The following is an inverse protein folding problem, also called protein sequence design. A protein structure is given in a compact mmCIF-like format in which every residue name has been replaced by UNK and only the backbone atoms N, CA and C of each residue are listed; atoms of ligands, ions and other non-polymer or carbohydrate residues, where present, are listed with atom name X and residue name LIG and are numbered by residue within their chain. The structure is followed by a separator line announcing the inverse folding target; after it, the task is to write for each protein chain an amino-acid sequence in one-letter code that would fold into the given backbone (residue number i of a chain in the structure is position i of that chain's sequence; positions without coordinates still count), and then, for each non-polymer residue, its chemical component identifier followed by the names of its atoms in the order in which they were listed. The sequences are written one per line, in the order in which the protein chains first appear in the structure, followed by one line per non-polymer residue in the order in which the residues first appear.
data_IF_243207435732
#
_entry.id   IF_243207435732
#
_cell.length_a   1.000
_cell.length_b   1.000
_cell.length_c   1.000
_cell.angle_alpha   90.00
_cell.angle_beta   90.00
_cell.angle_gamma   90.00
#
_symmetry.space_group_name_H-M   'P 1'
#
loop_
_entity.id
_entity.type
_entity.pdbx_description
1 polymer ?
#
# COMPACT_ATOMS: atom_id res chain seq x y z
N UNK A 1 -5.89 -18.42 -12.31
CA UNK A 1 -6.05 -17.73 -11.64
C UNK A 1 -7.03 -16.54 -11.85
N UNK A 2 -8.35 -15.94 -11.39
CA UNK A 2 -9.44 -15.23 -11.45
C UNK A 2 -9.05 -13.49 -11.19
N UNK A 3 -8.74 -12.51 -12.37
CA UNK A 3 -8.77 -11.58 -11.46
C UNK A 3 -9.64 -10.79 -10.92
N UNK A 4 -10.59 -11.34 -10.71
CA UNK A 4 -11.72 -10.81 -9.70
C UNK A 4 -10.91 -10.93 -8.41
N UNK A 5 -9.91 -12.03 -7.93
CA UNK A 5 -9.60 -12.74 -6.86
C UNK A 5 -8.55 -11.14 -6.83
N UNK A 6 -7.67 -10.51 -7.73
CA UNK A 6 -6.50 -9.65 -7.43
C UNK A 6 -7.57 -8.43 -7.32
N UNK A 7 -8.51 -7.94 -8.41
CA UNK A 7 -9.24 -7.13 -7.62
C UNK A 7 -10.35 -6.33 -6.79
N UNK A 8 -10.59 -7.42 -5.95
CA UNK A 8 -11.14 -7.13 -4.62
C UNK A 8 -10.19 -7.02 -3.87
N UNK A 9 -9.15 -7.51 -3.80
CA UNK A 9 -7.55 -7.31 -3.01
C UNK A 9 -7.38 -5.99 -3.07
N UNK A 10 -7.21 -4.78 -4.04
CA UNK A 10 -7.25 -3.77 -4.37
C UNK A 10 -8.34 -2.46 -4.17
N UNK A 11 -9.21 -3.14 -3.07
CA UNK A 11 -10.70 -2.56 -2.95
C UNK A 11 -10.96 -1.05 -3.73
N UNK A 12 -10.91 -1.33 -5.15
CA UNK A 12 -11.39 -0.66 -6.44
C UNK A 12 -12.74 -0.55 -6.00
N UNK A 13 -13.72 0.76 -5.88
CA UNK A 13 -14.26 1.25 -6.59
C UNK A 13 -14.02 1.90 -7.52
N UNK A 14 -13.62 1.52 -8.90
CA UNK A 14 -13.34 2.17 -10.31
C UNK A 14 -14.47 3.27 -10.45
N UNK A 15 -14.23 4.14 -10.44
CA UNK A 15 -15.29 5.32 -10.89
C UNK A 15 -15.74 4.96 -12.44
N UNK A 16 -16.51 4.17 -12.75
CA UNK A 16 -16.91 3.48 -14.18
C UNK A 16 -17.27 4.90 -15.08
N UNK A 17 -16.65 5.83 -15.48
CA UNK A 17 -17.14 6.92 -16.22
C UNK A 17 -16.11 7.40 -17.47
N UNK A 18 -15.89 6.07 -17.93
CA UNK A 18 -15.90 5.55 -19.28
C UNK A 18 -15.68 4.34 -19.89
N UNK A 19 -16.66 3.45 -19.70
CA UNK A 19 -15.83 2.16 -20.24
C UNK A 19 -17.67 1.26 -20.17
N UNK A 20 -18.79 1.15 -21.06
CA UNK A 20 -19.85 0.38 -21.43
C UNK A 20 -19.94 -0.79 -20.24
N UNK A 21 -20.21 -1.03 -19.36
CA UNK A 21 -20.16 -2.10 -18.55
C UNK A 21 -21.75 -3.18 -19.19
N UNK A 22 -21.16 -3.65 -20.20
CA UNK A 22 -22.71 -4.45 -20.67
C UNK A 22 -22.86 -5.40 -19.69
N UNK A 23 -24.14 -5.37 -19.29
CA UNK A 23 -24.21 -6.78 -18.21
C UNK A 23 -24.63 -8.24 -18.79
N UNK A 24 -23.97 -8.46 -20.08
CA UNK A 24 -23.65 -9.58 -20.46
C UNK A 24 -22.17 -10.58 -20.04
N UNK A 25 -21.60 -9.68 -19.14
CA UNK A 25 -20.07 -10.29 -19.41
C UNK A 25 -19.91 -11.06 -17.60
N UNK A 26 -21.53 -11.77 -17.10
CA UNK A 26 -21.60 -13.08 -15.93
C UNK A 26 -20.43 -14.07 -16.38
N UNK A 27 -21.30 -14.59 -17.36
CA UNK A 27 -20.56 -16.19 -17.95
C UNK A 27 -18.93 -15.94 -18.68
N UNK A 28 -18.73 -14.98 -19.23
CA UNK A 28 -17.21 -14.75 -19.65
C UNK A 28 -15.89 -14.77 -18.77
N UNK A 29 -16.42 -14.35 -17.50
CA UNK A 29 -15.58 -13.94 -16.56
C UNK A 29 -15.11 -15.21 -15.79
N UNK A 30 -16.49 -16.32 -15.46
CA UNK A 30 -15.77 -17.59 -15.13
C UNK A 30 -15.14 -18.22 -15.93
N UNK A 31 -15.04 -18.35 -17.17
CA UNK A 31 -14.42 -18.90 -17.77
C UNK A 31 -13.34 -18.12 -18.26
N UNK A 32 -12.29 -17.26 -18.11
CA UNK A 32 -11.11 -16.35 -18.39
C UNK A 32 -10.31 -16.64 -17.12
N UNK A 33 -10.75 -17.64 -15.91
CA UNK A 33 -10.10 -17.92 -14.98
C UNK A 33 -9.34 -19.35 -15.47
N UNK A 34 -9.56 -19.80 -16.19
CA UNK A 34 -8.67 -21.30 -17.04
C UNK A 34 -7.60 -21.24 -17.76
N UNK A 35 -7.62 -20.20 -18.20
CA UNK A 35 -6.51 -20.31 -19.24
C UNK A 35 -5.09 -19.52 -18.73
N UNK A 36 -3.80 -20.88 -18.61
CA UNK A 36 -3.07 -20.48 -18.15
C UNK A 36 -1.93 -19.67 -18.66
N UNK A 37 -1.29 -18.54 -17.96
CA UNK A 37 -0.11 -17.72 -18.41
C UNK A 37 1.17 -18.54 -18.61
N UNK A 38 1.83 -17.95 -19.06
CA UNK A 38 3.57 -18.46 -19.25
C UNK A 38 4.06 -18.44 -17.53
N UNK A 39 4.91 -19.15 -17.13
CA UNK A 39 5.48 -19.21 -16.24
C UNK A 39 6.14 -17.83 -15.66
N UNK A 40 6.64 -17.18 -16.10
CA UNK A 40 7.73 -15.50 -16.14
C UNK A 40 6.29 -15.10 -15.65
N UNK A 41 4.90 -15.34 -16.51
CA UNK A 41 3.99 -14.23 -15.78
C UNK A 41 3.31 -14.57 -14.80
N UNK A 42 3.34 -15.60 -13.90
CA UNK A 42 2.76 -16.19 -13.41
C UNK A 42 3.97 -15.84 -11.83
N UNK A 43 5.06 -16.45 -12.31
CA UNK A 43 6.18 -15.72 -10.64
C UNK A 43 6.27 -14.19 -10.74
N UNK A 44 5.67 -13.39 -11.89
CA UNK A 44 5.33 -12.09 -12.17
C UNK A 44 3.99 -11.54 -11.28
N UNK A 45 3.16 -12.08 -11.28
CA UNK A 45 1.36 -12.19 -10.68
C UNK A 45 1.60 -12.60 -9.32
N UNK A 46 2.74 -13.53 -8.87
CA UNK A 46 2.93 -13.91 -7.66
C UNK A 46 3.76 -13.06 -7.00
N UNK A 47 4.71 -12.47 -7.25
CA UNK A 47 5.84 -11.23 -6.92
C UNK A 47 5.33 -10.15 -6.58
N UNK A 48 4.26 -9.86 -7.57
CA UNK A 48 3.59 -8.27 -6.81
C UNK A 48 2.46 -8.28 -5.81
N UNK A 49 1.27 -9.35 -6.23
CA UNK A 49 0.29 -9.69 -4.84
C UNK A 49 -0.01 -10.47 -3.79
N UNK A 50 1.56 -11.21 -3.65
CA UNK A 50 1.58 -12.29 -2.22
C UNK A 50 2.84 -12.36 -1.64
N UNK A 51 4.19 -12.15 -2.56
CA UNK A 51 5.16 -12.01 -1.77
C UNK A 51 5.45 -11.57 -0.84
N UNK A 52 4.42 -10.19 -0.10
CA UNK A 52 4.51 -9.50 1.05
C UNK A 52 3.18 -10.26 2.06
N UNK A 53 2.98 -11.21 1.54
CA UNK A 53 1.65 -11.73 2.66
C UNK A 53 2.47 -13.07 3.62
N UNK A 54 3.26 -13.85 2.15
CA UNK A 54 4.18 -14.97 2.52
C UNK A 54 5.32 -14.16 3.88
N UNK A 55 6.04 -12.94 3.37
CA UNK A 55 7.08 -13.19 4.05
C UNK A 55 6.72 -12.42 6.04
N UNK A 56 4.96 -12.10 5.97
CA UNK A 56 4.39 -11.47 7.32
C UNK A 56 3.96 -13.13 7.77
N UNK A 57 3.70 -13.99 6.85
CA UNK A 57 2.98 -15.29 7.67
C UNK A 57 4.19 -16.12 7.73
N UNK A 58 5.21 -16.41 7.20
CA UNK A 58 6.66 -16.80 7.85
C UNK A 58 7.53 -16.71 8.62
N UNK A 59 7.16 -15.21 8.67
CA UNK A 59 8.13 -14.76 10.33
C UNK A 59 7.30 -14.70 11.49
N UNK A 60 5.60 -14.74 11.43
CA UNK A 60 4.95 -15.26 12.51
C UNK A 60 5.09 -16.41 12.61
N UNK A 61 5.03 -17.47 11.26
CA UNK A 61 5.47 -19.08 11.43
C UNK A 61 6.30 -19.39 12.10
N UNK A 62 7.76 -19.36 11.61
CA UNK A 62 9.13 -19.06 12.02
C UNK A 62 9.28 -18.81 13.34
N UNK A 63 8.54 -17.88 13.99
CA UNK A 63 8.60 -17.47 15.78
C UNK A 63 7.90 -18.42 16.49
N UNK A 64 7.04 -18.71 16.04
CA UNK A 64 5.94 -19.89 16.79
C UNK A 64 6.67 -21.07 16.96
N UNK A 65 6.95 -21.83 15.93
CA UNK A 65 7.83 -23.06 15.74
C UNK A 65 9.24 -23.20 16.42
N UNK A 66 10.01 -22.53 16.37
CA UNK A 66 11.51 -21.91 17.00
C UNK A 66 11.39 -22.19 18.93
N UNK A 67 10.00 -21.34 19.32
CA UNK A 67 10.05 -21.27 20.35
C UNK A 67 9.66 -23.03 20.95
N UNK A 68 8.30 -23.42 20.22
CA UNK A 68 8.14 -24.69 20.82
C UNK A 68 8.83 -26.16 20.75
N UNK A 69 9.58 -26.23 19.60
CA UNK A 69 10.78 -27.19 19.09
C UNK A 69 12.07 -27.26 20.13
N UNK A 70 12.21 -26.01 20.62
CA UNK A 70 13.46 -25.86 21.51
C UNK A 70 13.52 -26.11 22.76
N UNK A 71 11.49 -25.78 23.13
CA UNK A 71 11.11 -26.11 24.97
C UNK A 71 10.81 -27.57 24.77
N UNK A 72 11.06 -28.18 23.89
CA UNK A 72 10.48 -29.76 23.86
C UNK A 72 11.76 -30.61 24.35
N UNK A 73 12.93 -30.12 24.36
CA UNK A 73 14.35 -30.53 24.63
C UNK A 73 14.26 -30.68 26.00
N UNK A 74 13.68 -29.90 26.88
CA UNK A 74 14.00 -29.72 28.42
C UNK A 74 13.28 -31.21 29.12
N UNK A 75 12.84 -32.38 28.92
CA UNK A 75 11.99 -33.10 29.75
C UNK A 75 13.43 -33.84 30.28
N UNK A 76 14.19 -33.69 29.88
CA UNK A 76 15.51 -34.77 30.48
C UNK A 76 16.09 -34.13 31.35
N UNK A 77 15.77 -33.19 31.58
CA UNK A 77 16.80 -32.18 32.34
C UNK A 77 16.18 -32.83 33.94
N UNK A 78 16.93 -33.33 34.90
CA UNK A 78 15.73 -33.45 36.41
C UNK A 78 16.30 -32.16 37.36
N UNK A 79 16.87 -31.45 36.78
CA UNK A 79 17.05 -30.52 38.21
C UNK A 79 16.20 -29.03 37.50
N UNK A 80 14.92 -28.85 38.26
CA UNK A 80 14.08 -27.83 37.98
C UNK A 80 14.36 -27.00 37.93
N UNK A 81 15.35 -26.00 38.56
CA UNK A 81 15.87 -24.58 38.67
C UNK A 81 16.95 -24.24 37.71
N UNK A 82 17.39 -24.94 37.53
CA UNK A 82 18.18 -25.05 36.27
C UNK A 82 16.91 -24.68 34.94
N UNK A 83 16.30 -25.37 34.45
CA UNK A 83 15.38 -25.38 33.53
C UNK A 83 14.62 -23.87 33.38
N UNK A 84 14.28 -23.67 34.84
CA UNK A 84 13.27 -22.35 35.45
C UNK A 84 14.40 -21.45 34.83
N UNK A 85 15.91 -21.30 35.34
CA UNK A 85 16.78 -20.01 34.98
C UNK A 85 17.12 -20.57 33.91
N UNK A 86 17.05 -21.19 32.63
CA UNK A 86 17.24 -21.25 31.22
C UNK A 86 16.07 -20.82 30.49
N UNK A 87 15.19 -21.02 30.94
CA UNK A 87 13.43 -20.33 30.95
C UNK A 87 13.43 -18.97 30.64
N UNK A 88 13.97 -18.31 31.72
CA UNK A 88 14.32 -16.46 32.46
C UNK A 88 15.34 -16.01 31.55
N UNK A 89 16.55 -16.72 31.87
CA UNK A 89 17.56 -16.67 30.69
C UNK A 89 16.70 -16.22 28.86
N UNK A 90 16.40 -17.10 28.44
CA UNK A 90 15.94 -17.30 27.42
C UNK A 90 14.37 -16.06 27.05
N UNK A 91 13.74 -16.19 27.83
CA UNK A 91 12.39 -15.24 27.69
C UNK A 91 12.72 -13.51 27.99
N UNK A 92 14.27 -13.23 28.50
CA UNK A 92 15.03 -12.11 28.62
C UNK A 92 16.18 -12.09 27.72
N UNK A 93 16.20 -12.62 26.86
CA UNK A 93 16.82 -13.03 25.19
C UNK A 93 16.12 -12.59 24.10
N UNK A 94 14.90 -13.17 24.13
CA UNK A 94 14.06 -13.21 23.38
C UNK A 94 13.10 -12.32 23.77
N UNK A 95 13.08 -11.22 24.87
CA UNK A 95 12.53 -10.16 24.73
C UNK A 95 12.33 -9.28 23.71
N UNK A 96 11.53 -8.53 23.43
CA UNK A 96 11.29 -7.60 22.33
C UNK A 96 11.47 -6.85 22.39
N UNK A 97 13.09 -6.63 21.28
CA UNK A 97 14.31 -5.79 21.34
C UNK A 97 13.24 -4.51 21.07
N UNK A 98 14.04 -3.38 22.51
CA UNK A 98 12.96 -2.41 22.60
C UNK A 98 12.76 -1.43 21.24
N UNK A 99 12.51 -0.88 20.69
CA UNK A 99 11.96 -0.19 19.40
C UNK A 99 13.25 0.70 18.76
N UNK A 100 13.73 1.56 20.03
CA UNK A 100 14.97 2.23 19.79
C UNK A 100 16.30 1.38 19.01
N UNK A 101 16.53 0.43 19.73
CA UNK A 101 17.49 -0.76 19.60
C UNK A 101 17.41 -1.12 17.93
N UNK A 102 16.08 -1.56 18.13
CA UNK A 102 15.82 -2.05 16.57
C UNK A 102 15.94 -0.82 15.38
N UNK A 103 15.82 0.76 15.83
CA UNK A 103 15.88 1.34 15.13
C UNK A 103 17.42 1.28 14.78
N UNK A 104 18.26 1.52 15.99
CA UNK A 104 19.65 1.33 15.53
C UNK A 104 20.03 0.43 14.88
N UNK A 105 20.08 -1.25 15.16
CA UNK A 105 19.90 -2.11 14.40
C UNK A 105 19.76 -2.01 12.62
N UNK A 106 18.63 -1.09 12.49
CA UNK A 106 18.07 -0.65 11.02
C UNK A 106 19.22 -0.05 10.41
N UNK A 107 19.72 1.30 11.18
CA UNK A 107 20.21 2.87 10.59
C UNK A 107 21.87 2.07 10.66
N UNK A 108 22.37 1.09 11.28
CA UNK A 108 23.35 0.54 11.27
C UNK A 108 23.54 -0.75 9.49
N UNK A 109 22.85 -1.09 9.64
CA UNK A 109 22.53 -2.07 8.39
C UNK A 109 22.12 -1.34 7.10
N UNK A 110 22.11 0.16 6.83
CA UNK A 110 21.88 1.17 5.84
C UNK A 110 22.83 0.85 4.55
N UNK A 111 22.86 0.99 3.88
CA UNK A 111 23.41 0.81 2.51
C UNK A 111 23.40 2.50 2.44
N UNK A 112 24.57 3.11 1.92
CA UNK A 112 25.13 4.79 1.91
C UNK A 112 24.56 5.62 1.02
N UNK A 113 23.54 5.35 0.19
CA UNK A 113 22.60 5.49 -0.56
C UNK A 113 21.91 6.07 0.29
N UNK A 114 21.15 5.09 1.16
CA UNK A 114 19.72 5.09 2.19
C UNK A 114 20.22 5.85 3.35
N UNK A 115 21.38 5.70 3.73
CA UNK A 115 22.12 6.86 5.27
C UNK A 115 21.60 8.23 4.77
N UNK A 116 22.23 8.70 3.16
CA UNK A 116 22.02 9.78 2.71
C UNK A 116 20.46 10.35 2.67
N UNK A 117 19.66 9.84 2.47
CA UNK A 117 18.23 9.79 2.10
C UNK A 117 18.10 10.09 3.51
N UNK A 118 17.77 9.18 4.78
CA UNK A 118 17.74 9.29 5.91
C UNK A 118 18.20 11.17 6.37
N UNK A 119 19.57 10.89 6.56
CA UNK A 119 19.94 11.91 6.94
C UNK A 119 19.65 13.46 6.70
N UNK A 120 19.37 13.73 5.25
CA UNK A 120 18.51 14.16 4.35
C UNK A 120 17.63 14.82 4.94
N UNK A 121 16.57 13.77 5.18
CA UNK A 121 15.20 14.07 5.96
C UNK A 121 14.86 14.13 7.06
N UNK A 122 16.11 13.87 8.53
CA UNK A 122 16.44 14.19 9.88
C UNK A 122 16.76 15.89 9.71
N UNK A 123 17.49 16.47 8.24
CA UNK A 123 18.09 17.43 8.68
C UNK A 123 16.66 18.75 8.02
N UNK A 124 15.83 18.19 7.54
CA UNK A 124 15.16 19.07 6.53
C UNK A 124 14.38 19.95 7.69
N UNK A 125 13.50 20.75 7.31
CA UNK A 125 12.71 21.48 8.21
C UNK A 125 12.35 22.84 7.23
N UNK A 126 11.02 22.79 7.56
CA UNK A 126 9.92 23.67 7.05
C UNK A 126 10.31 25.07 7.25
N UNK A 127 10.77 26.44 6.53
CA UNK A 127 10.74 27.26 6.57
C UNK A 127 9.98 28.42 7.81
N UNK A 128 9.98 28.58 9.02
CA UNK A 128 9.43 29.03 10.00
C UNK A 128 8.84 30.22 9.41
N UNK A 129 9.93 31.22 8.72
CA UNK A 129 9.54 32.44 8.69
C UNK A 129 7.98 32.50 7.44
N UNK A 130 8.02 31.77 6.75
CA UNK A 130 7.43 31.36 5.75
C UNK A 130 5.78 31.19 6.39
N UNK A 131 5.98 30.38 7.73
CA UNK A 131 4.90 29.71 7.88
C UNK A 131 4.24 30.80 8.46
N UNK A 132 5.35 31.80 9.62
CA UNK A 132 4.63 32.51 10.57
C UNK A 132 3.88 33.59 9.37
N UNK A 133 4.75 33.85 8.17
CA UNK A 133 3.84 34.80 7.17
C UNK A 133 2.70 34.46 7.21
N UNK A 134 2.66 33.08 6.45
CA UNK A 134 1.30 32.39 5.74
C UNK A 134 0.21 32.12 7.24
N UNK A 135 0.41 31.76 8.43
CA UNK A 135 -0.37 31.64 8.97
C UNK A 135 -0.74 33.12 9.67
N UNK A 136 -0.06 34.42 9.79
CA UNK A 136 -0.29 35.78 9.80
C UNK A 136 -1.74 36.06 9.58
N UNK A 137 -0.89 35.98 7.53
CA UNK A 137 -1.92 36.39 6.38
C UNK A 137 -3.47 35.62 6.60
N UNK A 138 -3.63 34.15 7.01
CA UNK A 138 -4.79 33.52 7.23
C UNK A 138 -5.73 33.87 8.56
N UNK A 139 -4.91 33.89 9.50
CA UNK A 139 -5.52 34.42 11.11
C UNK A 139 -6.02 36.03 11.06
N UNK A 140 -4.93 36.65 10.54
CA UNK A 140 -5.14 38.24 10.39
C UNK A 140 -4.15 38.28 11.77
N UNK A 141 -3.79 37.43 12.74
CA UNK A 141 -2.90 37.68 13.92
C UNK A 141 -1.44 37.48 13.87
N UNK A 142 -0.42 37.90 14.61
CA UNK A 142 0.78 37.72 14.94
C UNK A 142 1.15 36.72 15.96
N UNK A 143 1.78 35.81 15.28
CA UNK A 143 1.60 34.38 15.46
C UNK A 143 3.27 34.24 16.77
N UNK A 144 3.21 34.09 17.87
CA UNK A 144 4.69 34.23 18.56
C UNK A 144 5.36 33.06 17.96
N UNK A 145 6.99 32.90 18.15
CA UNK A 145 7.93 32.09 17.45
C UNK A 145 7.52 30.85 17.97
N UNK A 146 7.62 30.79 19.18
CA UNK A 146 6.88 28.99 19.74
C UNK A 146 6.06 28.22 18.72
N UNK A 147 4.75 28.99 18.85
CA UNK A 147 3.62 28.26 18.24
C UNK A 147 4.72 28.39 16.03
N UNK A 148 5.12 28.99 15.76
CA UNK A 148 5.77 29.38 14.45
C UNK A 148 6.88 27.76 14.31
N UNK A 149 7.23 27.32 15.44
CA UNK A 149 8.29 26.25 15.32
C UNK A 149 6.87 24.83 15.89
N UNK A 150 6.24 24.89 16.24
CA UNK A 150 5.34 23.78 16.71
C UNK A 150 4.58 23.72 14.77
N UNK A 151 3.94 24.60 14.12
CA UNK A 151 3.14 24.65 12.63
C UNK A 151 4.23 24.17 12.12
N UNK A 152 5.32 24.61 12.02
CA UNK A 152 6.49 24.08 10.55
C UNK A 152 6.55 22.29 10.92
N UNK A 153 6.50 22.07 12.72
CA UNK A 153 6.96 20.26 12.55
C UNK A 153 5.89 19.80 12.03
N UNK A 154 4.17 20.30 12.42
CA UNK A 154 3.17 19.84 11.94
C UNK A 154 2.69 20.17 10.52
N UNK A 155 3.53 20.93 10.07
CA UNK A 155 3.29 20.91 8.15
C UNK A 155 4.18 20.11 7.37
N UNK A 156 5.54 19.55 8.41
CA UNK A 156 6.62 18.54 8.20
C UNK A 156 5.55 17.16 7.49
N UNK A 157 5.09 16.64 9.05
CA UNK A 157 4.46 15.45 9.31
C UNK A 157 3.03 15.44 8.19
N UNK A 158 2.46 16.11 8.30
CA UNK A 158 1.45 16.42 7.10
C UNK A 158 1.77 16.07 5.55
N UNK A 159 2.73 16.86 5.35
CA UNK A 159 3.65 16.68 4.09
C UNK A 159 3.81 15.63 4.29
N UNK A 160 4.43 14.64 5.02
CA UNK A 160 4.66 12.94 4.93
C UNK A 160 3.76 12.41 4.78
N UNK A 161 2.69 12.46 5.41
CA UNK A 161 1.36 11.54 5.32
C UNK A 161 0.48 12.06 3.93
N UNK A 162 0.76 13.15 3.38
CA UNK A 162 -0.06 13.56 1.72
C UNK A 162 1.05 12.27 0.57
N UNK A 163 2.44 12.75 0.94
CA UNK A 163 3.57 12.14 -0.18
C UNK A 163 2.99 10.71 0.23
N UNK A 164 3.23 9.63 1.29
CA UNK A 164 3.06 8.45 1.64
C UNK A 164 2.00 8.27 1.00
N UNK A 165 0.99 8.57 1.33
CA UNK A 165 -0.71 8.33 0.23
C UNK A 165 -0.53 8.33 -1.47
N UNK A 166 0.44 9.63 -1.66
CA UNK A 166 0.78 9.39 -2.97
C UNK A 166 1.27 8.65 -3.53
N UNK A 167 1.96 7.98 -3.14
CA UNK A 167 3.25 6.84 -3.29
C UNK A 167 2.31 5.30 -3.32
N UNK A 168 1.53 5.23 -2.46
CA UNK A 168 0.36 4.32 -2.47
C UNK A 168 -0.29 4.02 -3.17
N UNK A 169 -0.58 5.31 -3.96
CA UNK A 169 -1.46 5.35 -4.81
C UNK A 169 -1.11 5.04 -6.22
N UNK A 170 0.05 5.59 -6.54
CA UNK A 170 1.01 5.01 -7.96
C UNK A 170 1.08 3.62 -7.54
N UNK A 171 1.34 3.40 -6.58
CA UNK A 171 1.46 1.62 -6.40
C UNK A 171 0.47 0.97 -6.92
N UNK A 172 -0.85 1.50 -6.25
CA UNK A 172 -2.46 1.02 -6.88
C UNK A 172 -2.55 0.94 -8.34
N UNK A 173 -2.38 1.98 -9.09
CA UNK A 173 -2.04 2.46 -9.99
C UNK A 173 -1.12 1.51 -11.09
N UNK A 174 -0.07 1.24 -10.62
CA UNK A 174 1.08 -0.12 -11.18
C UNK A 174 0.43 -1.33 -11.50
N UNK A 175 -0.57 -1.75 -9.87
CA UNK A 175 -1.41 -2.74 -9.92
C UNK A 175 -2.26 -3.04 -10.60
N UNK A 176 -2.88 -2.22 -10.50
CA UNK A 176 -4.18 -2.10 -11.95
C UNK A 176 -3.99 -2.15 -13.10
N UNK A 177 -3.01 -1.86 -13.66
CA UNK A 177 -2.51 -1.57 -14.63
C UNK A 177 -2.41 -2.90 -15.34
N UNK A 178 -1.55 -3.26 -14.59
CA UNK A 178 -0.79 -4.83 -14.54
C UNK A 178 -1.96 -6.08 -14.66
N UNK A 179 -2.75 -5.37 -13.88
CA UNK A 179 -4.34 -6.71 -13.83
C UNK A 179 -5.10 -6.16 -15.34
N UNK A 180 -5.09 -5.15 -16.01
CA UNK A 180 -6.18 -4.59 -17.28
C UNK A 180 -5.00 -5.58 -17.94
N UNK A 181 -3.91 -5.60 -18.00
CA UNK A 181 -2.41 -6.31 -19.34
C UNK A 181 -2.96 -7.58 -18.84
N UNK A 182 -3.30 -8.75 -17.64
CA UNK A 182 -2.85 -10.06 -17.15
C UNK A 182 -4.60 -10.27 -18.25
N UNK A 183 -5.60 -8.97 -17.77
CA UNK A 183 -6.85 -9.71 -18.42
C UNK A 183 -6.91 -9.22 -20.34
N UNK A 184 -5.87 -8.68 -20.75
CA UNK A 184 -6.06 -8.30 -22.16
C UNK A 184 -5.27 -9.39 -22.82
N UNK A 185 -3.99 -10.17 -21.65
CA UNK A 185 -3.59 -11.19 -22.53
C UNK A 185 -4.09 -12.58 -22.30
N UNK A 186 -5.00 -12.72 -21.38
CA UNK A 186 -5.62 -13.74 -21.23
C UNK A 186 -7.18 -14.03 -22.59
N UNK A 187 -7.54 -12.91 -22.41
CA UNK A 187 -8.74 -12.68 -23.85
C UNK A 187 -7.75 -13.01 -24.68
N UNK A 188 -6.42 -12.84 -25.18
CA UNK A 188 -6.26 -12.72 -26.85
C UNK A 188 -5.78 -14.22 -26.86
N UNK A 189 -4.75 -15.20 -25.88
CA UNK A 189 -4.52 -16.57 -25.64
C UNK A 189 -5.86 -17.33 -25.60
N UNK A 190 -7.19 -16.64 -24.98
CA UNK A 190 -8.49 -17.84 -25.19
C UNK A 190 -8.98 -17.52 -26.95
N UNK A 191 -8.85 -16.41 -27.77
CA UNK A 191 -9.39 -16.12 -28.63
C UNK A 191 -8.14 -16.83 -29.72
N UNK A 192 -7.16 -16.82 -29.43
CA UNK A 192 -6.22 -17.72 -30.12
C UNK A 192 -6.23 -19.45 -29.75
N UNK A 193 -6.76 -19.84 -28.66
CA UNK A 193 -7.03 -21.12 -28.63
C UNK A 193 -8.13 -21.45 -29.39
N UNK A 194 -9.18 -20.75 -29.43
CA UNK A 194 -10.60 -20.76 -29.62
C UNK A 194 -10.03 -21.14 -31.54
N UNK A 195 -9.31 -20.09 -32.27
CA UNK A 195 -9.26 -20.12 -33.42
C UNK A 195 -8.46 -21.36 -33.74
N UNK A 196 -7.69 -21.97 -32.90
CA UNK A 196 -6.80 -23.23 -33.09
C UNK A 196 -8.15 -24.37 -33.42
N UNK A 197 -9.25 -24.10 -31.93
CA UNK A 197 -10.16 -25.40 -32.54
C UNK A 197 -10.86 -25.67 -33.72
N UNK A 198 -11.12 -23.92 -34.28
CA UNK A 198 -12.00 -23.95 -35.34
C UNK A 198 -10.86 -24.37 -36.99
N UNK A 199 -9.45 -24.99 -36.28
CA UNK A 199 -8.39 -25.03 -37.47
C UNK A 199 -8.52 -23.86 -38.59
N UNK A 200 -8.44 -22.53 -37.77
CA UNK A 200 -8.05 -21.49 -38.51
C UNK A 200 -6.11 -21.48 -38.31
N UNK A 201 -5.83 -20.79 -39.65
CA UNK A 201 -4.43 -20.62 -39.58
C UNK A 201 -3.91 -19.52 -38.76
N UNK A 202 -2.71 -19.59 -38.04
CA UNK A 202 -2.21 -19.09 -36.66
C UNK A 202 -1.16 -18.45 -37.39
N UNK A 203 -0.41 -18.22 -38.07
CA UNK A 203 0.47 -17.87 -38.79
C UNK A 203 0.81 -16.16 -38.63
N UNK A 204 -0.06 -15.33 -38.51
CA UNK A 204 -0.67 -14.07 -38.86
C UNK A 204 -0.11 -13.54 -37.19
N UNK A 205 -0.15 -14.34 -36.07
CA UNK A 205 -0.77 -13.84 -34.97
C UNK A 205 0.50 -13.53 -34.34
N UNK A 206 0.59 -11.99 -33.71
CA UNK A 206 1.68 -11.26 -33.18
C UNK A 206 2.55 -11.95 -31.79
N UNK A 207 3.68 -11.81 -31.99
CA UNK A 207 4.44 -12.69 -30.73
C UNK A 207 3.96 -11.86 -29.24
N UNK A 208 3.70 -12.73 -28.78
CA UNK A 208 3.40 -12.51 -27.13
C UNK A 208 4.17 -12.01 -26.73
N UNK A 209 4.04 -10.55 -25.75
CA UNK A 209 4.50 -9.45 -25.38
C UNK A 209 4.82 -10.24 -23.65
N UNK A 210 6.28 -10.55 -22.95
CA UNK A 210 6.05 -10.62 -21.82
C UNK A 210 5.18 -9.30 -20.61
N UNK A 211 4.59 -9.40 -19.61
CA UNK A 211 3.89 -8.80 -19.05
C UNK A 211 5.10 -8.05 -17.96
N UNK A 212 5.13 -6.78 -17.84
CA UNK A 212 5.55 -5.95 -16.53
C UNK A 212 5.10 -4.76 -16.09
N UNK A 213 6.01 -5.05 -14.81
CA UNK A 213 5.08 -4.43 -13.99
C UNK A 213 5.80 -3.14 -13.38
N UNK A 214 5.52 -2.01 -13.98
CA UNK A 214 5.61 -0.70 -13.59
C UNK A 214 5.98 -0.45 -12.74
N UNK A 215 5.77 -0.79 -11.59
CA UNK A 215 6.29 -0.27 -9.88
C UNK A 215 7.52 -0.84 -9.93
N UNK A 216 8.31 -1.75 -10.75
CA UNK A 216 9.81 -1.88 -10.27
C UNK A 216 10.48 -0.69 -10.86
N UNK A 217 10.20 0.00 -11.77
CA UNK A 217 10.93 1.43 -12.29
C UNK A 217 10.28 2.58 -11.61
N UNK A 218 11.32 2.82 -10.63
CA UNK A 218 11.23 4.08 -10.12
C UNK A 218 10.43 5.55 -10.53
N UNK A 219 9.35 5.69 -10.93
CA UNK A 219 8.48 6.76 -11.84
C UNK A 219 8.45 8.25 -10.50
N UNK A 220 8.67 9.22 -11.53
CA UNK A 220 8.06 10.27 -10.66
C UNK A 220 6.65 10.53 -10.23
N UNK A 221 6.38 11.03 -9.38
CA UNK A 221 5.28 11.36 -8.36
C UNK A 221 4.02 12.25 -9.61
N UNK A 222 2.91 11.98 -10.20
CA UNK A 222 2.02 12.58 -10.79
C UNK A 222 1.26 13.63 -10.25
N UNK A 223 0.71 14.47 -11.00
CA UNK A 223 0.06 15.39 -9.85
C UNK A 223 -1.45 15.04 -9.72
N UNK A 224 -1.98 13.94 -10.54
CA UNK A 224 -3.06 12.96 -10.17
C UNK A 224 -3.16 12.12 -8.72
N UNK A 225 -1.52 11.92 -9.00
CA UNK A 225 -1.21 10.63 -7.33
C UNK A 225 -1.52 12.29 -6.03
N UNK A 226 -1.26 13.03 -6.12
CA UNK A 226 -1.28 13.98 -5.23
C UNK A 226 -2.68 14.45 -5.04
N UNK A 227 -3.60 14.67 -6.34
CA UNK A 227 -4.81 15.20 -6.00
C UNK A 227 -6.06 13.87 -5.39
N UNK A 228 -5.64 12.63 -5.60
CA UNK A 228 -6.55 11.63 -5.38
C UNK A 228 -6.12 11.42 -3.60
N UNK A 229 -4.26 11.51 -3.49
CA UNK A 229 -4.21 11.26 -2.07
C UNK A 229 -4.57 12.43 -1.07
N UNK A 230 -4.91 14.02 -1.25
CA UNK A 230 -5.55 14.51 -0.55
C UNK A 230 -7.02 14.30 -0.52
N UNK A 231 -7.93 13.61 -1.79
CA UNK A 231 -9.13 13.37 -1.45
C UNK A 231 -8.94 12.26 -0.38
N UNK A 232 -8.35 11.54 -0.23
CA UNK A 232 -8.58 10.21 0.27
C UNK A 232 -8.14 10.25 1.93
N UNK A 233 -7.15 11.27 2.10
CA UNK A 233 -6.94 11.87 3.26
C UNK A 233 -7.80 12.77 3.95
N UNK A 234 -8.66 13.68 2.98
CA UNK A 234 -9.89 14.02 3.31
C UNK A 234 -11.08 13.27 4.47
N UNK A 235 -11.29 12.21 3.05
CA UNK A 235 -12.22 10.93 3.72
C UNK A 235 -12.08 10.37 4.92
N UNK A 236 -11.02 9.96 5.02
CA UNK A 236 -9.95 9.56 6.37
C UNK A 236 -10.38 10.30 7.34
N UNK A 237 -10.16 12.16 7.60
CA UNK A 237 -9.94 12.93 8.25
C UNK A 237 -11.56 13.37 8.66
N UNK A 238 -12.42 13.20 7.57
CA UNK A 238 -13.93 13.78 7.79
C UNK A 238 -14.62 12.52 8.59
N UNK A 239 -14.00 11.81 8.94
CA UNK A 239 -14.36 10.56 10.02
C UNK A 239 -15.16 11.63 11.64
N UNK A 240 -14.59 12.92 11.96
CA UNK A 240 -15.08 13.79 12.57
C UNK A 240 -15.78 15.06 12.12
N UNK A 241 -17.00 15.05 12.50
CA UNK A 241 -18.01 15.67 11.49
C UNK A 241 -17.69 16.40 10.07
N UNK A 242 -19.41 15.84 9.74
CA UNK A 242 -19.13 16.73 8.94
C UNK A 242 -19.99 17.93 9.32
N UNK A 243 -19.17 19.07 9.22
CA UNK A 243 -19.79 20.14 9.25
C UNK A 243 -20.40 21.01 8.09
N UNK A 244 -21.72 20.29 8.24
CA UNK A 244 -22.57 20.56 6.98
C UNK A 244 -22.93 22.32 8.01
N UNK A 245 -22.01 23.05 6.55
CA UNK A 245 -22.77 24.18 6.74
C UNK A 245 -24.43 24.13 6.32
N UNK A 246 -25.33 24.11 6.95
CA UNK A 246 -26.38 24.76 7.00
C UNK A 246 -26.56 25.99 6.73
N UNK A 247 -26.52 25.94 5.54
CA UNK A 247 -27.31 27.43 5.03
C UNK A 247 -28.69 27.33 5.29
N UNK A 248 -28.50 28.23 6.81
CA UNK A 248 -30.15 28.54 7.14
C UNK A 248 -30.83 29.34 6.26
N UNK A 249 -31.67 29.00 5.52
CA UNK A 249 -31.89 29.92 4.18
C UNK A 249 -33.32 28.63 3.15
N UNK A 250 -33.50 27.75 4.03
CA UNK A 250 -35.09 27.28 3.55
C UNK A 250 -35.78 28.08 3.30
N UNK A 251 -35.80 28.74 1.80
CA UNK A 251 -36.90 29.65 1.51
C UNK A 251 -38.26 28.81 1.75
N UNK A 252 -38.84 28.45 3.01
CA UNK A 252 -39.98 28.52 3.15
C UNK A 252 -40.50 28.93 4.77
N UNK A 253 -40.85 30.11 4.19
CA UNK A 253 -41.50 31.31 5.05
C UNK A 253 -42.77 30.96 5.34
N UNK A 254 -42.44 30.19 6.69
CA UNK A 254 -43.61 29.84 7.96
C UNK A 254 -42.99 29.23 8.85
N UNK A 255 -42.29 30.66 9.75
CA UNK A 255 -42.51 30.11 10.94
C UNK A 255 -42.08 31.93 11.90
N UNK A 256 -43.22 32.23 12.14
CA UNK A 256 -43.98 33.30 12.89
C UNK A 256 -45.41 32.80 13.43
N UNK A 257 -45.01 32.28 14.87
CA UNK A 257 -46.38 32.34 15.42
C UNK A 257 -45.95 31.89 16.67
#
# INVERSE_FOLDING_TARGET
MSCRALTSKLGYSINQNHLPINMSNMDDEEILSDVSLDEDDEELIWRVFYASKEDSNKAEDQLENDQDEELSDLSDIEDQELVQKYKQLKQQESAPLSEDDKKKLLITSFTEEQMDKFEAYRRSSINKAGVRKLCNGALNQSIPENMAKILAGLSKSFLGDIITKAFEIQEREYKAQLILDIDAKKRRKKETLRRIEKGEDISNVPPERKLEYLGDRKGPLQPEHIREAWRLYKLESSGAYSSQWRTQGEGDGKFFR
#
